data_IF_750556478546
#
_entry.id   IF_750556478546
#
_cell.length_a   1.000
_cell.length_b   1.000
_cell.length_c   1.000
_cell.angle_alpha   90.00
_cell.angle_beta   90.00
_cell.angle_gamma   90.00
#
_symmetry.space_group_name_H-M   'P 1'
#
loop_
_entity.id
_entity.type
_entity.pdbx_description
1 polymer ?
#
# COMPACT_ATOMS: atom_id res chain seq x y z
N UNK A 1 8.95 -27.88 -26.25
CA UNK A 1 9.30 -27.33 -25.44
C UNK A 1 9.13 -25.92 -25.35
N UNK A 2 8.33 -26.25 -24.12
CA UNK A 2 7.03 -24.86 -23.68
C UNK A 2 8.72 -23.49 -23.27
N UNK A 3 8.35 -22.39 -24.15
CA UNK A 3 9.17 -21.27 -23.54
C UNK A 3 8.86 -20.66 -22.06
N UNK A 4 9.87 -20.41 -21.34
CA UNK A 4 10.23 -19.93 -20.22
C UNK A 4 9.23 -19.04 -20.09
N UNK A 5 8.13 -18.55 -19.76
CA UNK A 5 7.43 -17.52 -19.24
C UNK A 5 8.32 -16.29 -19.21
N UNK A 6 8.43 -15.59 -20.14
CA UNK A 6 8.93 -14.50 -20.40
C UNK A 6 7.84 -13.76 -19.77
N UNK A 7 8.53 -13.04 -18.70
CA UNK A 7 8.10 -11.94 -17.50
C UNK A 7 7.61 -10.84 -18.37
N UNK A 8 6.44 -10.75 -18.13
CA UNK A 8 5.51 -9.53 -18.73
C UNK A 8 6.06 -8.29 -18.22
N UNK A 9 6.82 -7.84 -16.99
CA UNK A 9 7.84 -6.76 -17.31
C UNK A 9 9.09 -6.75 -17.95
N UNK A 10 9.66 -8.21 -17.96
CA UNK A 10 10.70 -8.17 -19.28
C UNK A 10 10.75 -7.21 -20.81
N UNK A 11 9.32 -8.49 -21.13
CA UNK A 11 9.02 -7.73 -22.41
C UNK A 11 8.78 -6.10 -22.32
N UNK A 12 7.76 -5.73 -21.33
CA UNK A 12 7.33 -4.25 -21.79
C UNK A 12 8.74 -3.66 -21.70
N UNK A 13 9.86 -4.27 -21.08
CA UNK A 13 10.75 -2.83 -20.85
C UNK A 13 11.58 -3.13 -22.06
N UNK A 14 11.66 -4.35 -22.37
CA UNK A 14 12.67 -4.73 -24.39
C UNK A 14 11.74 -4.18 -25.12
N UNK A 15 10.10 -4.06 -24.98
CA UNK A 15 9.75 -2.97 -26.07
C UNK A 15 9.76 -1.55 -25.77
N UNK A 16 10.00 -0.95 -24.58
CA UNK A 16 10.31 0.27 -24.58
C UNK A 16 12.12 0.81 -25.07
N UNK A 17 12.47 0.02 -24.67
CA UNK A 17 14.11 0.31 -24.68
C UNK A 17 14.01 -0.15 -26.24
N UNK A 18 13.93 -1.04 -27.08
CA UNK A 18 14.28 -1.34 -28.35
C UNK A 18 12.88 -2.29 -29.42
N UNK A 19 12.27 -2.86 -28.92
CA UNK A 19 11.63 -3.66 -29.61
C UNK A 19 10.19 -2.81 -30.58
N UNK A 20 9.95 -1.75 -30.01
CA UNK A 20 9.10 -0.50 -30.21
C UNK A 20 9.86 -0.13 -31.58
N UNK A 21 9.47 0.31 -32.43
CA UNK A 21 9.92 0.91 -33.55
C UNK A 21 10.54 2.33 -33.24
N UNK A 22 9.84 3.06 -31.74
CA UNK A 22 10.09 4.30 -30.96
C UNK A 22 10.71 4.14 -29.98
N UNK A 23 11.01 2.88 -29.56
CA UNK A 23 12.17 2.37 -28.40
C UNK A 23 13.13 3.40 -28.34
N UNK A 24 13.32 3.61 -26.65
CA UNK A 24 14.33 4.46 -26.39
C UNK A 24 15.68 4.74 -26.78
N UNK A 25 16.14 3.77 -27.09
CA UNK A 25 17.73 3.07 -27.21
C UNK A 25 17.75 3.42 -29.04
N UNK A 26 16.61 3.69 -29.97
CA UNK A 26 16.47 3.76 -31.05
C UNK A 26 16.66 5.38 -31.67
N UNK A 27 16.92 6.68 -30.80
CA UNK A 27 17.23 7.79 -30.59
C UNK A 27 18.47 8.37 -30.30
N UNK A 28 19.66 6.91 -30.06
CA UNK A 28 20.92 7.13 -29.63
C UNK A 28 21.39 6.49 -31.02
N UNK A 29 22.45 6.81 -31.02
CA UNK A 29 23.67 6.09 -32.24
C UNK A 29 23.87 4.99 -31.73
N UNK A 30 24.10 3.93 -32.36
CA UNK A 30 24.90 2.65 -31.63
C UNK A 30 26.39 3.30 -31.69
N UNK A 31 27.49 2.52 -30.80
CA UNK A 31 28.39 2.51 -31.06
C UNK A 31 29.09 1.97 -32.08
N UNK A 32 29.91 2.52 -32.46
CA UNK A 32 30.57 2.05 -34.38
C UNK A 32 31.40 0.65 -34.07
N UNK A 33 31.90 0.35 -32.96
CA UNK A 33 32.70 -0.85 -32.83
C UNK A 33 31.22 -2.36 -32.12
N UNK A 34 30.55 -2.15 -31.73
CA UNK A 34 29.76 -3.17 -31.03
C UNK A 34 28.98 -3.87 -32.43
N UNK A 35 29.40 -5.11 -32.88
CA UNK A 35 28.71 -6.69 -33.49
C UNK A 35 27.29 -6.39 -33.14
N UNK A 36 26.48 -7.14 -33.82
CA UNK A 36 25.20 -7.50 -33.54
C UNK A 36 25.04 -8.63 -32.70
N UNK A 37 25.64 -9.09 -32.29
CA UNK A 37 25.55 -10.11 -31.18
C UNK A 37 25.85 -9.12 -29.88
N UNK A 38 26.67 -8.36 -29.83
CA UNK A 38 27.68 -8.07 -28.42
C UNK A 38 26.21 -6.69 -28.45
N UNK A 39 25.35 -6.20 -29.49
CA UNK A 39 24.41 -5.02 -29.42
C UNK A 39 23.30 -6.32 -28.45
N UNK A 40 22.86 -7.27 -29.05
CA UNK A 40 21.88 -8.03 -28.59
C UNK A 40 21.93 -8.60 -26.74
N UNK A 41 23.60 -8.65 -26.89
CA UNK A 41 24.09 -8.57 -25.35
C UNK A 41 23.74 -7.90 -24.34
N UNK A 42 24.12 -6.56 -24.79
CA UNK A 42 23.89 -5.26 -24.40
C UNK A 42 22.98 -4.91 -23.78
N UNK A 43 21.76 -5.39 -24.63
CA UNK A 43 20.12 -4.58 -24.77
C UNK A 43 19.35 -6.08 -23.36
N UNK A 44 19.80 -6.88 -23.48
CA UNK A 44 19.12 -8.22 -22.52
C UNK A 44 20.40 -7.16 -21.03
N UNK A 45 21.00 -7.35 -20.96
CA UNK A 45 21.98 -6.95 -19.63
C UNK A 45 20.86 -5.75 -19.04
N UNK A 46 20.65 -4.66 -20.49
CA UNK A 46 20.24 -3.74 -19.68
C UNK A 46 18.58 -3.64 -18.87
N UNK A 47 17.97 -4.69 -20.33
CA UNK A 47 16.44 -5.30 -19.51
C UNK A 47 16.56 -5.62 -18.15
N UNK A 48 17.28 -6.33 -17.82
CA UNK A 48 17.61 -7.39 -16.63
C UNK A 48 18.32 -6.13 -15.77
N UNK A 49 19.21 -5.11 -16.00
CA UNK A 49 19.36 -4.26 -14.86
C UNK A 49 18.06 -3.20 -14.43
N UNK A 50 17.43 -2.48 -15.35
CA UNK A 50 15.92 -1.80 -15.49
C UNK A 50 15.25 -2.67 -14.62
N UNK A 51 14.83 -3.86 -15.04
CA UNK A 51 13.71 -4.61 -14.29
C UNK A 51 14.44 -5.00 -12.91
N UNK A 52 15.92 -5.30 -12.35
CA UNK A 52 15.50 -5.31 -10.86
C UNK A 52 15.72 -3.85 -10.13
N UNK A 53 15.67 -2.39 -10.94
CA UNK A 53 15.08 -1.47 -9.84
C UNK A 53 13.68 -1.18 -10.38
N UNK A 54 12.50 -2.37 -11.13
CA UNK A 54 11.54 -2.36 -10.38
C UNK A 54 10.92 -3.07 -9.64
N UNK A 55 10.12 -2.59 -8.91
CA UNK A 55 9.50 -3.50 -7.68
C UNK A 55 8.68 -4.56 -8.25
N UNK A 56 8.48 -5.42 -7.34
CA UNK A 56 7.76 -6.81 -8.06
C UNK A 56 6.19 -6.61 -7.85
N UNK A 57 5.74 -5.57 -7.61
CA UNK A 57 4.56 -5.61 -7.44
C UNK A 57 3.81 -3.84 -8.40
N UNK A 58 4.36 -3.62 -9.33
CA UNK A 58 4.43 -2.93 -10.54
C UNK A 58 3.31 -3.40 -11.46
N UNK A 59 2.07 -2.74 -11.58
CA UNK A 59 0.95 -2.93 -12.66
C UNK A 59 1.57 -2.69 -14.12
N UNK A 60 0.79 -3.23 -14.67
CA UNK A 60 0.69 -2.35 -16.16
C UNK A 60 0.41 -1.35 -16.35
N UNK A 61 -0.31 -0.45 -15.63
CA UNK A 61 -0.93 0.37 -15.98
C UNK A 61 0.42 1.67 -15.15
N UNK A 62 0.93 1.45 -14.37
CA UNK A 62 1.80 1.69 -13.47
C UNK A 62 3.27 1.76 -14.19
N UNK A 63 3.76 0.72 -15.08
CA UNK A 63 4.66 0.21 -16.00
C UNK A 63 4.17 1.95 -17.44
N UNK A 64 3.09 1.75 -17.37
CA UNK A 64 2.89 3.09 -18.54
C UNK A 64 2.88 4.05 -17.96
N UNK A 65 2.97 4.37 -16.95
CA UNK A 65 3.59 5.81 -15.78
C UNK A 65 4.92 6.07 -15.70
N UNK A 66 5.84 4.75 -15.61
CA UNK A 66 7.24 4.54 -15.48
C UNK A 66 7.90 4.75 -16.68
N UNK A 67 7.62 4.60 -17.72
CA UNK A 67 8.29 4.43 -19.38
C UNK A 67 8.39 6.14 -19.33
N UNK A 68 7.09 6.73 -19.90
CA UNK A 68 7.36 8.34 -19.82
C UNK A 68 8.55 8.67 -19.36
N UNK A 69 8.74 8.71 -17.78
CA UNK A 69 9.24 9.54 -16.64
C UNK A 69 10.80 9.03 -16.61
N UNK A 70 11.35 7.48 -16.92
CA UNK A 70 12.53 7.23 -17.23
C UNK A 70 13.29 7.54 -18.75
N UNK A 71 12.25 8.14 -19.83
CA UNK A 71 12.72 8.65 -20.71
C UNK A 71 13.44 10.18 -20.10
N UNK A 72 12.36 10.90 -19.58
CA UNK A 72 12.76 12.32 -19.04
C UNK A 72 13.73 12.34 -18.29
N UNK A 73 14.09 11.39 -17.22
CA UNK A 73 15.38 11.20 -16.61
C UNK A 73 16.44 10.69 -17.47
N UNK A 74 16.11 9.78 -17.98
CA UNK A 74 17.52 9.86 -19.36
C UNK A 74 18.06 10.62 -19.90
N UNK A 75 16.88 11.65 -20.34
CA UNK A 75 17.48 13.10 -20.99
C UNK A 75 18.17 14.05 -20.55
N UNK A 76 17.74 13.79 -18.94
CA UNK A 76 18.45 14.48 -18.08
C UNK A 76 19.81 14.33 -17.53
N UNK A 77 19.87 13.08 -17.75
CA UNK A 77 20.97 12.46 -17.17
C UNK A 77 22.08 12.24 -18.24
N UNK A 78 21.73 12.08 -19.65
CA UNK A 78 22.18 11.78 -20.89
C UNK A 78 22.24 12.64 -21.99
N UNK A 79 23.19 13.75 -21.86
CA UNK A 79 22.95 14.47 -23.32
C UNK A 79 23.79 14.07 -24.55
N UNK A 80 24.50 12.84 -24.79
CA UNK A 80 25.37 12.90 -25.45
C UNK A 80 24.11 12.06 -26.61
N UNK A 81 24.51 12.01 -27.80
CA UNK A 81 24.16 10.87 -29.07
C UNK A 81 24.81 9.86 -28.97
N UNK A 82 24.97 8.92 -28.39
CA UNK A 82 25.52 7.67 -28.13
C UNK A 82 24.68 7.31 -27.20
N UNK A 83 24.47 5.83 -26.92
CA UNK A 83 23.73 5.04 -25.78
C UNK A 83 24.30 5.82 -24.81
N UNK A 84 23.56 5.55 -23.75
CA UNK A 84 23.64 5.56 -22.20
C UNK A 84 24.46 5.05 -21.94
N UNK A 85 25.41 5.21 -20.81
CA UNK A 85 25.70 3.44 -20.09
C UNK A 85 25.11 3.23 -19.39
N UNK A 86 25.13 1.68 -18.80
CA UNK A 86 23.96 1.09 -17.62
C UNK A 86 24.10 1.51 -16.46
N UNK A 87 24.83 2.41 -16.27
CA UNK A 87 24.43 3.22 -14.70
C UNK A 87 24.03 4.52 -14.53
N UNK A 88 23.77 4.83 -16.22
CA UNK A 88 22.64 6.06 -16.65
C UNK A 88 21.13 5.81 -16.56
N UNK A 89 21.17 4.47 -17.16
CA UNK A 89 19.58 3.86 -17.23
C UNK A 89 19.11 2.97 -15.85
N UNK A 90 20.34 2.53 -14.86
CA UNK A 90 19.86 2.17 -14.07
C UNK A 90 19.14 3.36 -12.65
N UNK A 91 20.40 4.89 -12.79
CA UNK A 91 20.13 6.08 -12.00
C UNK A 91 18.55 6.91 -12.92
N UNK A 92 18.69 6.68 -13.76
CA UNK A 92 17.54 7.25 -14.28
C UNK A 92 15.39 6.06 -13.93
N UNK A 93 16.08 5.01 -13.97
CA UNK A 93 15.39 3.93 -13.23
C UNK A 93 14.78 4.50 -12.28
N UNK A 94 15.39 4.04 -11.11
CA UNK A 94 15.55 4.81 -9.60
C UNK A 94 14.87 5.83 -9.58
N UNK A 95 15.28 6.83 -10.27
CA UNK A 95 14.28 8.40 -10.44
C UNK A 95 13.35 8.09 -10.84
N UNK A 96 13.02 7.26 -12.14
CA UNK A 96 11.11 7.46 -12.46
C UNK A 96 10.70 6.24 -11.05
N UNK A 97 10.93 5.38 -10.85
CA UNK A 97 10.06 4.67 -10.12
C UNK A 97 9.98 5.38 -8.60
N UNK A 98 10.81 6.59 -8.10
CA UNK A 98 10.76 7.39 -6.96
C UNK A 98 9.36 8.21 -7.18
N UNK A 99 9.84 8.65 -8.81
CA UNK A 99 8.33 9.63 -9.39
C UNK A 99 7.25 8.99 -9.50
N UNK A 100 6.94 7.91 -9.89
CA UNK A 100 5.89 7.38 -9.97
C UNK A 100 5.59 6.96 -8.42
N UNK A 101 6.29 6.55 -7.78
CA UNK A 101 5.53 6.10 -6.22
C UNK A 101 4.97 7.94 -5.39
N UNK A 102 5.71 8.34 -5.73
CA UNK A 102 5.42 10.42 -5.25
C UNK A 102 3.92 10.35 -5.82
N UNK A 103 3.31 9.70 -6.97
CA UNK A 103 1.91 10.49 -7.82
C UNK A 103 1.12 9.49 -7.12
N UNK A 104 1.93 8.48 -7.35
CA UNK A 104 0.56 7.44 -6.06
C UNK A 104 0.48 7.42 -4.86
N UNK A 105 1.20 8.46 -4.27
CA UNK A 105 1.16 8.69 -2.39
C UNK A 105 0.22 10.13 -2.66
N UNK A 106 0.18 10.95 -3.32
CA UNK A 106 -0.38 11.43 -3.88
C UNK A 106 -1.99 11.84 -4.46
N UNK A 107 -2.00 10.71 -5.44
CA UNK A 107 -3.41 9.80 -5.49
C UNK A 107 -4.26 9.34 -4.26
N UNK A 108 -3.39 8.76 -3.67
CA UNK A 108 -4.23 8.22 -2.58
C UNK A 108 -4.64 8.91 -1.59
N UNK A 109 -3.90 10.19 -1.23
CA UNK A 109 -4.00 11.55 -0.64
C UNK A 109 -5.53 12.28 -1.34
N UNK A 110 -5.17 12.36 -2.27
CA UNK A 110 -6.15 12.68 -3.07
C UNK A 110 -7.99 11.83 -3.02
N UNK A 111 -7.53 11.06 -3.10
CA UNK A 111 -9.09 10.25 -3.00
C UNK A 111 -9.13 9.66 -1.65
N UNK A 112 -8.48 9.79 -0.67
CA UNK A 112 -9.12 10.10 0.98
C UNK A 112 -9.21 11.87 1.58
N UNK A 113 -9.02 12.66 0.48
CA UNK A 113 -9.35 14.07 0.71
C UNK A 113 -10.89 14.31 0.87
N UNK A 114 -11.16 13.37 0.37
CA UNK A 114 -13.28 13.83 0.06
C UNK A 114 -13.76 12.34 0.74
N UNK A 115 -12.95 11.76 1.37
CA UNK A 115 -14.12 10.41 2.28
C UNK A 115 -14.26 11.02 3.52
N UNK A 116 -15.49 11.22 4.20
CA UNK A 116 -15.47 12.10 5.82
C UNK A 116 -14.61 10.59 6.37
N UNK A 117 -13.73 11.25 7.26
CA UNK A 117 -12.91 10.05 8.25
C UNK A 117 -13.90 9.77 8.72
N UNK A 118 -14.10 8.49 8.84
CA UNK A 118 -15.23 7.31 9.54
C UNK A 118 -15.07 7.93 11.05
N UNK A 119 -16.01 8.70 11.54
CA UNK A 119 -16.63 8.80 12.56
C UNK A 119 -15.80 7.82 13.65
N UNK A 120 -15.07 8.43 14.76
CA UNK A 120 -14.56 6.80 15.18
C UNK A 120 -15.84 6.07 16.07
N UNK A 121 -16.83 6.50 16.43
CA UNK A 121 -18.14 5.67 16.46
C UNK A 121 -18.39 4.81 15.64
N UNK A 122 -18.50 5.58 14.44
CA UNK A 122 -18.99 4.26 13.32
C UNK A 122 -17.88 3.45 12.64
N UNK A 123 -16.81 3.35 12.94
CA UNK A 123 -15.87 2.39 12.91
C UNK A 123 -16.24 1.44 14.27
N UNK A 124 -16.59 1.84 15.13
CA UNK A 124 -16.82 1.06 16.51
C UNK A 124 -17.85 0.46 16.33
N UNK A 125 -18.96 1.10 15.85
CA UNK A 125 -20.35 0.99 15.27
C UNK A 125 -20.23 -0.52 14.22
N UNK A 126 -19.50 -0.26 13.50
CA UNK A 126 -19.07 -1.79 12.06
C UNK A 126 -18.49 -2.60 12.83
N UNK A 127 -17.82 -2.49 13.61
CA UNK A 127 -16.66 -3.47 14.58
C UNK A 127 -17.66 -4.41 15.28
N UNK A 128 -18.37 -3.61 15.91
CA UNK A 128 -19.91 -4.08 17.05
C UNK A 128 -21.00 -5.08 16.37
N UNK A 129 -21.13 -4.77 15.36
CA UNK A 129 -22.10 -4.93 14.05
C UNK A 129 -21.62 -6.75 13.79
N UNK A 130 -20.32 -6.53 13.36
CA UNK A 130 -19.52 -8.08 12.73
C UNK A 130 -19.05 -8.71 13.85
N UNK A 131 -19.38 -8.58 15.11
CA UNK A 131 -18.83 -9.16 16.02
C UNK A 131 -17.21 -9.14 16.09
N UNK A 132 -16.44 -8.33 15.75
CA UNK A 132 -15.57 -7.97 16.34
C UNK A 132 -15.04 -8.05 17.62
N UNK A 133 -13.35 -7.98 17.83
CA UNK A 133 -12.76 -7.84 18.90
C UNK A 133 -12.48 -6.09 19.43
N UNK A 134 -13.66 -5.39 20.12
CA UNK A 134 -13.35 -3.76 20.41
C UNK A 134 -12.52 -3.52 21.73
N UNK A 135 -11.75 -2.17 22.09
CA UNK A 135 -11.58 -2.41 23.45
C UNK A 135 -11.72 -1.91 24.74
N UNK A 136 -11.80 -2.50 25.15
CA UNK A 136 -12.58 -2.37 27.01
C UNK A 136 -13.04 -0.71 27.20
N UNK A 137 -12.64 0.19 27.08
CA UNK A 137 -13.11 1.42 27.29
C UNK A 137 -14.28 1.82 26.88
N UNK A 138 -14.77 1.04 25.47
CA UNK A 138 -15.41 1.35 24.14
C UNK A 138 -16.96 0.61 25.22
N UNK A 139 -16.58 -0.68 25.84
CA UNK A 139 -17.70 -1.18 26.67
C UNK A 139 -18.13 -0.61 27.65
N UNK A 140 -17.94 0.59 28.66
CA UNK A 140 -18.28 0.76 29.74
C UNK A 140 -18.06 2.74 29.88
N UNK A 141 -17.06 3.29 28.70
CA UNK A 141 -16.88 4.37 28.70
C UNK A 141 -17.67 5.39 28.24
N UNK A 142 -17.28 6.63 27.67
CA UNK A 142 -18.12 8.13 27.40
C UNK A 142 -18.64 7.24 25.84
N UNK A 143 -17.44 6.83 25.03
CA UNK A 143 -17.99 5.83 23.80
C UNK A 143 -19.29 4.85 24.20
N UNK A 144 -19.21 4.37 24.81
CA UNK A 144 -20.48 3.25 25.29
C UNK A 144 -21.62 4.17 25.21
N UNK A 145 -21.70 5.00 26.27
CA UNK A 145 -22.87 5.87 26.52
C UNK A 145 -23.44 6.48 25.04
N UNK A 146 -22.65 6.97 24.41
CA UNK A 146 -22.93 7.74 23.01
C UNK A 146 -23.26 6.92 21.68
N UNK A 147 -22.63 5.63 21.95
CA UNK A 147 -22.94 4.94 21.01
C UNK A 147 -24.14 4.05 21.53
N UNK A 148 -24.57 3.30 22.24
CA UNK A 148 -26.42 3.42 22.68
C UNK A 148 -27.17 4.38 22.87
N UNK A 149 -26.51 5.70 22.83
CA UNK A 149 -27.91 7.06 22.66
C UNK A 149 -28.05 7.03 21.36
N UNK A 150 -27.06 6.87 20.06
CA UNK A 150 -27.39 6.69 18.70
C UNK A 150 -28.02 5.27 18.61
N UNK A 151 -28.56 4.58 19.44
CA UNK A 151 -29.28 3.19 19.01
C UNK A 151 -28.75 2.62 17.54
N UNK A 152 -27.98 2.43 17.08
CA UNK A 152 -27.30 1.79 16.43
C UNK A 152 -26.64 0.35 16.43
N UNK A 153 -26.55 0.62 17.86
CA UNK A 153 -25.82 -0.59 18.66
C UNK A 153 -26.99 -1.39 19.78
N UNK A 154 -27.76 -2.33 19.55
CA UNK A 154 -28.41 -2.83 20.55
C UNK A 154 -27.99 -2.97 22.01
N UNK A 155 -28.39 -3.14 22.91
CA UNK A 155 -28.36 -3.27 24.48
C UNK A 155 -27.41 -4.85 24.68
N UNK A 156 -28.38 -5.28 23.94
CA UNK A 156 -27.70 -6.94 23.74
C UNK A 156 -26.55 -7.36 22.92
N UNK A 157 -26.03 -6.61 22.09
CA UNK A 157 -24.58 -6.33 21.70
C UNK A 157 -23.71 -6.02 22.50
N UNK A 158 -24.10 -4.75 23.57
CA UNK A 158 -23.14 -4.56 24.76
C UNK A 158 -23.02 -5.47 25.70
N UNK A 159 -24.05 -6.02 25.80
CA UNK A 159 -24.02 -6.91 27.22
C UNK A 159 -23.23 -8.26 26.84
N UNK A 160 -23.55 -8.72 25.51
CA UNK A 160 -22.97 -10.31 24.81
C UNK A 160 -21.03 -9.41 25.23
N UNK A 161 -20.74 -8.34 24.24
CA UNK A 161 -19.49 -7.94 24.68
C UNK A 161 -18.56 -7.89 26.24
N UNK A 162 -19.52 -7.13 27.32
CA UNK A 162 -19.33 -6.73 28.55
C UNK A 162 -18.93 -8.19 29.28
N UNK A 163 -20.07 -9.34 28.91
CA UNK A 163 -19.52 -10.66 29.35
C UNK A 163 -18.58 -11.36 28.94
N UNK A 164 -18.11 -11.38 27.63
CA UNK A 164 -17.34 -12.43 27.70
C UNK A 164 -15.87 -11.53 28.07
N UNK A 165 -16.07 -9.90 28.11
CA UNK A 165 -14.96 -9.13 29.06
C UNK A 165 -14.74 -9.47 30.40
N UNK A 166 -15.99 -9.54 31.26
CA UNK A 166 -16.21 -10.64 32.31
C UNK A 166 -15.44 -11.93 32.19
N UNK A 167 -16.00 -12.96 31.27
CA UNK A 167 -15.86 -14.09 31.78
C UNK A 167 -14.12 -14.05 31.36
N UNK A 168 -13.18 -13.67 30.44
CA UNK A 168 -11.94 -13.42 30.03
C UNK A 168 -11.17 -12.56 31.62
N UNK A 169 -11.49 -12.03 32.45
CA UNK A 169 -11.36 -11.70 33.60
C UNK A 169 -11.13 -12.74 35.16
N UNK A 170 -12.56 -13.64 34.79
CA UNK A 170 -12.89 -14.56 35.56
C UNK A 170 -11.43 -15.63 35.33
N UNK A 171 -11.37 -15.70 34.22
CA UNK A 171 -10.61 -16.90 33.47
C UNK A 171 -8.96 -16.51 34.08
N UNK A 172 -8.72 -15.05 34.18
CA UNK A 172 -7.33 -14.76 34.34
C UNK A 172 -7.10 -14.35 35.75
N UNK A 173 -8.25 -14.29 36.82
CA UNK A 173 -7.65 -13.50 37.67
C UNK A 173 -8.48 -14.04 39.12
N UNK A 174 -9.42 -14.87 38.53
CA UNK A 174 -10.67 -15.43 39.63
C UNK A 174 -11.61 -14.72 39.59
N UNK A 175 -12.63 -15.32 40.20
CA UNK A 175 -13.95 -14.64 40.02
C UNK A 175 -14.34 -13.39 41.19
N UNK A 176 -13.74 -13.24 42.33
CA UNK A 176 -13.25 -12.16 42.96
C UNK A 176 -13.03 -10.90 42.62
N UNK A 177 -11.76 -10.99 42.04
CA UNK A 177 -10.94 -9.90 41.13
C UNK A 177 -12.26 -9.45 40.32
N UNK A 178 -12.43 -10.44 39.39
CA UNK A 178 -13.40 -10.00 38.23
C UNK A 178 -14.77 -9.24 38.74
N UNK A 179 -15.07 -9.64 39.59
CA UNK A 179 -16.49 -9.08 40.15
C UNK A 179 -16.51 -7.67 40.56
N UNK A 180 -15.28 -7.31 41.34
CA UNK A 180 -14.50 -5.77 42.09
C UNK A 180 -14.63 -4.96 40.61
N UNK A 181 -13.88 -5.68 40.31
CA UNK A 181 -13.39 -4.97 38.44
C UNK A 181 -14.95 -4.55 37.82
N UNK A 182 -15.75 -5.29 37.66
CA UNK A 182 -17.31 -5.17 37.04
C UNK A 182 -17.82 -3.90 37.72
N UNK A 183 -18.24 -3.87 39.13
CA UNK A 183 -18.00 -3.10 40.06
C UNK A 183 -17.96 -1.93 39.59
N UNK A 184 -16.26 -1.67 39.39
CA UNK A 184 -15.83 -0.16 39.08
C UNK A 184 -15.70 0.05 37.61
N UNK A 185 -16.13 -0.68 36.73
CA UNK A 185 -16.51 -0.14 35.20
C UNK A 185 -17.83 -0.03 35.25
N UNK A 186 -18.99 -0.83 36.01
CA UNK A 186 -20.57 -0.21 36.08
C UNK A 186 -20.09 0.86 36.56
N UNK A 187 -19.54 1.56 37.33
CA UNK A 187 -19.55 2.73 38.28
C UNK A 187 -18.79 3.85 37.11
N UNK A 188 -18.05 3.73 36.56
CA UNK A 188 -17.50 4.56 35.40
C UNK A 188 -18.18 4.85 34.07
N UNK A 189 -19.39 3.85 33.64
CA UNK A 189 -20.09 3.91 32.72
C UNK A 189 -21.13 4.76 33.21
N UNK A 190 -22.02 4.76 34.39
CA UNK A 190 -23.07 5.83 34.59
C UNK A 190 -22.50 7.08 34.79
N UNK A 191 -20.96 7.00 35.74
CA UNK A 191 -20.95 8.48 35.61
C UNK A 191 -20.46 9.13 34.06
N UNK A 192 -20.07 8.24 33.15
CA UNK A 192 -19.95 8.82 31.90
C UNK A 192 -21.06 9.17 30.60
N UNK A 193 -22.09 8.20 31.12
CA UNK A 193 -23.53 8.34 31.04
C UNK A 193 -24.36 9.71 31.75
N UNK A 194 -24.11 10.20 32.59
CA UNK A 194 -24.18 11.50 33.62
C UNK A 194 -23.34 12.66 32.34
N UNK A 195 -22.69 12.96 32.51
CA UNK A 195 -21.35 13.86 31.58
C UNK A 195 -21.85 14.27 30.19
#
# INVERSE_FOLDING_TARGET
>A
MEDPVYDNITKQVFDFLYGDPNGVLRRFRVHEHLGDDQLRAEIIDLVEDIKRQIPDGFSAPELQLLFPELSRALRRLHAAQYWPPAKTFIAATQEAVRRVNELRAKERVLRNEGKPKADELSILETKMMKRQPVPEPVLWGPQAAELMKRGRIDKAAFESYRKDAYEARVRQYGREQAEKWLSERETWHIKAAQS
#
